data_IF_566116979757
#
_entry.id   IF_566116979757
#
_cell.length_a   1.000
_cell.length_b   1.000
_cell.length_c   1.000
_cell.angle_alpha   90.00
_cell.angle_beta   90.00
_cell.angle_gamma   90.00
#
_symmetry.space_group_name_H-M   'P 1'
#
loop_
_entity.id
_entity.type
_entity.pdbx_description
1 polymer ?
#
# COMPACT_ATOMS: atom_id res chain seq x y z
N UNK A 1 -4.33 7.73 -14.25
CA UNK A 1 -4.31 8.02 -13.14
C UNK A 1 -2.71 7.82 -12.36
N UNK A 2 -2.08 6.97 -12.97
CA UNK A 2 -0.67 7.17 -12.88
C UNK A 2 0.05 8.46 -12.84
N UNK A 3 -0.38 9.05 -14.46
CA UNK A 3 0.45 10.05 -15.07
C UNK A 3 0.29 11.09 -14.04
N UNK A 4 -0.65 11.43 -13.70
CA UNK A 4 -1.38 12.59 -12.83
C UNK A 4 -0.64 12.87 -11.39
N UNK A 5 0.10 11.55 -10.78
CA UNK A 5 0.41 11.37 -9.46
C UNK A 5 1.87 12.04 -9.82
N UNK A 6 2.42 11.06 -10.61
CA UNK A 6 4.33 11.18 -11.26
C UNK A 6 4.20 13.06 -11.49
N UNK A 7 3.24 13.71 -11.65
CA UNK A 7 3.65 15.36 -12.02
C UNK A 7 3.42 16.02 -10.76
N UNK A 8 3.40 15.54 -9.43
CA UNK A 8 3.36 16.21 -8.40
C UNK A 8 4.01 15.72 -7.15
N UNK A 9 4.32 14.25 -7.54
CA UNK A 9 4.81 13.60 -6.61
C UNK A 9 6.11 12.84 -7.01
N UNK A 10 6.94 12.82 -6.11
CA UNK A 10 7.67 11.58 -6.89
C UNK A 10 7.98 10.40 -6.44
N UNK A 11 6.84 9.40 -7.48
CA UNK A 11 6.09 8.57 -7.08
C UNK A 11 6.85 7.15 -7.95
N UNK A 12 7.58 6.14 -7.23
CA UNK A 12 8.01 4.61 -7.80
C UNK A 12 6.91 4.19 -8.54
N UNK A 13 6.89 3.73 -9.24
CA UNK A 13 5.91 2.80 -10.24
C UNK A 13 6.48 1.29 -9.93
N UNK A 14 5.69 0.50 -9.70
CA UNK A 14 6.47 -1.40 -9.93
C UNK A 14 4.85 -1.89 -10.71
N UNK A 15 5.48 -2.19 -11.57
CA UNK A 15 4.02 -3.03 -12.29
C UNK A 15 4.41 -4.88 -11.72
N UNK A 16 3.46 -5.40 -11.12
CA UNK A 16 3.46 -6.64 -10.92
C UNK A 16 2.92 -7.43 -12.00
N UNK A 17 3.27 -8.22 -13.26
CA UNK A 17 2.78 -8.74 -14.12
C UNK A 17 2.27 -10.23 -13.71
N UNK A 18 0.78 -10.50 -13.89
CA UNK A 18 0.30 -11.87 -13.38
C UNK A 18 0.85 -11.81 -11.97
N UNK A 19 0.63 -10.96 -10.86
CA UNK A 19 1.20 -10.67 -9.74
C UNK A 19 2.51 -11.14 -9.21
N UNK A 20 3.40 -11.12 -10.18
CA UNK A 20 4.90 -11.39 -10.47
C UNK A 20 5.73 -10.10 -9.74
N UNK A 21 6.21 -9.81 -8.85
CA UNK A 21 6.77 -8.69 -8.50
C UNK A 21 8.06 -8.81 -8.79
N UNK A 22 8.66 -7.74 -9.46
CA UNK A 22 10.27 -8.16 -10.22
C UNK A 22 10.83 -8.33 -8.82
N UNK A 23 12.15 -9.17 -9.42
CA UNK A 23 13.44 -9.16 -8.48
C UNK A 23 13.59 -8.13 -8.48
N UNK A 24 14.56 -7.61 -7.02
CA UNK A 24 15.26 -5.99 -7.22
C UNK A 24 14.36 -5.24 -6.91
N UNK A 25 12.89 -5.09 -7.13
CA UNK A 25 12.21 -3.90 -7.05
C UNK A 25 12.61 -3.02 -5.94
N UNK A 26 13.74 -1.85 -6.03
CA UNK A 26 13.33 -0.62 -5.10
C UNK A 26 12.07 0.44 -5.05
N UNK A 27 11.80 0.22 -4.29
CA UNK A 27 10.97 1.49 -3.98
C UNK A 27 11.90 3.31 -4.72
N UNK A 28 11.72 3.48 -5.67
CA UNK A 28 12.68 4.42 -6.33
C UNK A 28 12.08 6.12 -5.33
N UNK A 29 11.31 6.35 -4.18
CA UNK A 29 10.90 7.41 -4.00
C UNK A 29 10.16 7.04 -2.96
N UNK A 30 9.56 8.23 -1.62
CA UNK A 30 9.01 8.41 -1.03
C UNK A 30 7.73 7.71 -0.81
N UNK A 31 7.26 7.46 -1.90
CA UNK A 31 6.20 7.11 -2.56
C UNK A 31 5.95 6.24 -3.38
N UNK A 32 5.78 4.81 -3.45
CA UNK A 32 5.59 3.44 -4.08
C UNK A 32 4.63 3.18 -4.25
N UNK A 33 3.60 3.00 -5.56
CA UNK A 33 2.62 2.17 -6.45
C UNK A 33 2.97 0.90 -6.95
N UNK A 34 2.66 -0.11 -6.62
CA UNK A 34 2.52 -1.31 -6.80
C UNK A 34 0.94 -1.51 -7.93
N UNK A 35 1.55 -1.82 -8.88
CA UNK A 35 -0.22 -2.09 -9.40
C UNK A 35 0.65 -4.05 -10.33
N UNK A 36 -0.81 -4.78 -9.78
CA UNK A 36 -0.92 -5.94 -10.48
C UNK A 36 -1.62 -5.69 -11.93
N UNK A 37 -1.06 -6.04 -13.14
CA UNK A 37 -1.51 -5.95 -13.96
C UNK A 37 -1.83 -7.27 -15.24
N UNK A 38 -2.07 -7.88 -15.66
CA UNK A 38 -2.60 -8.87 -16.63
C UNK A 38 -1.34 -9.10 -17.86
N UNK A 39 -0.61 -10.29 -17.57
CA UNK A 39 0.69 -10.46 -18.48
C UNK A 39 -0.07 -11.62 -19.53
N UNK A 40 0.98 -11.84 -20.55
CA UNK A 40 0.55 -12.69 -21.82
C UNK A 40 0.18 -14.21 -21.49
N UNK A 41 0.10 -14.54 -20.54
CA UNK A 41 -0.64 -15.97 -20.19
C UNK A 41 -1.70 -15.52 -19.13
N UNK A 42 -2.82 -16.66 -19.56
CA UNK A 42 -4.25 -16.07 -18.53
C UNK A 42 -3.27 -17.11 -17.35
N UNK A 43 -3.86 -16.92 -16.20
CA UNK A 43 -3.09 -17.02 -14.63
C UNK A 43 -4.33 -16.75 -13.92
N UNK A 44 -4.95 -18.04 -12.97
CA UNK A 44 -6.03 -18.19 -11.99
C UNK A 44 -5.74 -17.47 -11.08
N UNK A 45 -6.37 -15.85 -11.01
CA UNK A 45 -6.49 -14.63 -9.74
C UNK A 45 -6.09 -14.92 -8.43
N UNK A 46 -6.52 -16.45 -8.15
CA UNK A 46 -5.70 -16.56 -6.84
C UNK A 46 -4.44 -16.54 -6.84
N UNK A 47 -3.97 -17.11 -7.50
CA UNK A 47 -2.31 -17.68 -7.85
C UNK A 47 -1.78 -16.13 -7.76
N UNK A 48 -2.73 -15.19 -8.89
CA UNK A 48 -2.05 -13.54 -8.95
C UNK A 48 -1.69 -12.92 -7.81
N UNK A 49 -3.19 -13.03 -6.86
CA UNK A 49 -2.78 -12.41 -5.64
C UNK A 49 -2.00 -12.74 -5.01
N UNK A 50 -1.71 -14.30 -5.15
CA UNK A 50 -0.83 -14.99 -3.80
C UNK A 50 0.52 -14.64 -4.23
N UNK A 51 1.43 -14.44 -5.66
CA UNK A 51 1.84 -14.07 -5.94
C UNK A 51 2.41 -12.47 -5.77
N UNK A 52 1.37 -12.00 -5.88
CA UNK A 52 1.51 -10.18 -5.43
C UNK A 52 2.27 -10.10 -4.31
N UNK A 53 0.99 -10.74 -3.36
CA UNK A 53 1.07 -10.51 -2.04
C UNK A 53 2.65 -10.73 -1.46
N UNK A 54 2.89 -11.81 -1.95
CA UNK A 54 4.26 -12.61 -1.17
C UNK A 54 5.51 -11.48 -1.90
N UNK A 55 5.21 -11.08 -2.95
CA UNK A 55 6.19 -10.29 -3.67
C UNK A 55 6.38 -8.92 -3.05
N UNK A 56 5.03 -8.12 -2.30
CA UNK A 56 4.43 -6.95 -1.66
C UNK A 56 5.24 -7.07 -0.41
N UNK A 57 4.87 -8.77 0.53
CA UNK A 57 5.21 -8.60 1.66
C UNK A 57 6.56 -8.88 2.04
N UNK A 58 7.31 -8.97 0.86
CA UNK A 58 9.00 -9.23 1.27
C UNK A 58 10.08 -7.89 0.56
N UNK A 59 8.36 -6.49 -0.32
CA UNK A 59 9.80 -5.48 -0.20
C UNK A 59 9.24 -5.01 0.79
N UNK A 60 7.56 -4.61 1.61
CA UNK A 60 7.53 -4.22 3.06
C UNK A 60 8.77 -4.64 4.27
N UNK A 61 8.88 -5.55 3.93
CA UNK A 61 9.85 -6.58 4.99
C UNK A 61 11.36 -5.49 5.00
N UNK A 62 11.82 -5.54 3.67
CA UNK A 62 12.87 -4.67 3.03
C UNK A 62 12.83 -3.04 3.50
N UNK A 63 11.57 -2.91 3.13
CA UNK A 63 11.45 -1.31 3.25
C UNK A 63 10.79 -0.71 4.31
N UNK A 64 9.91 -1.23 4.93
CA UNK A 64 9.65 -0.91 6.46
C UNK A 64 8.48 0.76 6.23
N UNK A 65 8.04 0.63 5.30
CA UNK A 65 6.77 1.72 5.08
C UNK A 65 6.16 2.24 6.27
N UNK A 66 5.97 3.69 6.69
CA UNK A 66 5.36 4.36 7.77
C UNK A 66 3.66 3.93 7.06
N UNK A 67 3.56 3.78 6.03
CA UNK A 67 2.12 3.47 5.43
C UNK A 67 1.77 2.83 4.48
N UNK A 68 1.06 1.74 4.57
CA UNK A 68 0.52 0.82 3.49
C UNK A 68 -0.87 1.07 3.06
N UNK A 69 -0.81 1.58 2.09
CA UNK A 69 -2.29 1.90 0.95
C UNK A 69 -2.78 0.40 -0.08
N UNK A 70 -3.30 -0.35 0.81
CA UNK A 70 -3.91 -1.27 0.06
C UNK A 70 -5.26 -1.35 -0.25
N UNK A 71 -5.38 -1.57 -2.40
CA UNK A 71 -6.69 -1.82 -2.87
C UNK A 71 -7.03 -2.97 -3.53
N UNK A 72 -8.57 -2.93 -3.34
CA UNK A 72 -9.19 -4.50 -3.13
C UNK A 72 -8.79 -5.27 -1.67
N UNK A 73 -9.88 -6.02 -1.65
CA UNK A 73 -10.01 -6.74 -0.25
C UNK A 73 -9.64 -7.62 -0.48
N UNK A 74 -9.58 -8.54 -1.09
CA UNK A 74 -8.67 -9.86 -1.23
C UNK A 74 -7.48 -9.44 -1.62
N UNK A 75 -6.52 -8.70 -2.01
CA UNK A 75 -5.61 -8.31 -1.80
C UNK A 75 -5.11 -7.78 -0.50
N UNK A 76 -5.43 -6.76 0.28
CA UNK A 76 -5.34 -6.68 1.24
C UNK A 76 -5.12 -7.56 2.38
N UNK A 77 -6.19 -8.73 2.70
CA UNK A 77 -6.42 -9.85 3.32
C UNK A 77 -5.30 -10.44 3.11
N UNK A 78 -5.44 -10.75 1.90
CA UNK A 78 -3.76 -11.88 1.45
C UNK A 78 -2.27 -10.94 2.31
N UNK A 79 -2.14 -9.51 1.97
CA UNK A 79 -0.90 -9.15 2.69
C UNK A 79 -0.57 -9.14 4.00
N UNK A 80 -1.84 -8.69 4.74
CA UNK A 80 -2.11 -8.93 6.07
C UNK A 80 -1.59 -10.16 6.72
N UNK A 81 -2.35 -11.27 5.77
CA UNK A 81 -1.87 -12.36 6.52
C UNK A 81 -0.52 -13.08 6.29
N UNK A 82 0.04 -12.57 5.01
CA UNK A 82 1.42 -12.69 4.55
C UNK A 82 2.65 -11.75 5.84
N UNK A 83 2.11 -10.32 6.00
CA UNK A 83 2.62 -9.67 7.34
C UNK A 83 2.34 -10.31 8.55
N UNK A 84 1.54 -11.24 8.93
CA UNK A 84 1.55 -11.98 9.88
C UNK A 84 0.85 -10.82 10.70
N UNK A 85 -0.26 -9.69 10.30
CA UNK A 85 -0.81 -9.10 10.88
C UNK A 85 -2.27 -9.81 11.51
N UNK A 86 -2.28 -10.11 12.48
CA UNK A 86 -3.37 -10.90 13.87
C UNK A 86 -4.44 -9.41 14.12
N UNK A 87 -3.91 -8.39 14.29
CA UNK A 87 -4.81 -7.30 14.40
C UNK A 87 -4.64 -5.87 13.95
N UNK A 88 -6.01 -5.13 13.44
CA UNK A 88 -5.71 -3.90 12.89
C UNK A 88 -6.55 -2.97 14.31
N UNK A 89 -5.95 -1.81 14.48
CA UNK A 89 -6.00 -0.92 15.99
C UNK A 89 -7.14 -0.10 14.26
N UNK A 90 -8.53 -0.14 14.18
CA UNK A 90 -9.33 1.00 13.65
C UNK A 90 -8.64 2.55 14.36
N UNK A 91 -8.63 3.62 13.81
CA UNK A 91 -8.40 4.56 14.60
C UNK A 91 -8.98 5.65 13.53
N UNK A 92 -9.28 5.69 12.54
CA UNK A 92 -10.35 6.51 11.94
C UNK A 92 -10.83 6.36 10.20
N UNK A 93 -11.55 7.22 9.76
CA UNK A 93 -11.81 7.28 7.99
C UNK A 93 -11.13 8.33 7.40
N UNK A 94 -10.32 7.76 6.30
CA UNK A 94 -9.84 9.07 5.95
C UNK A 94 -10.57 9.62 4.74
N UNK A 95 -11.27 8.64 4.16
CA UNK A 95 -12.49 9.61 3.43
C UNK A 95 -13.66 8.16 3.67
N UNK A 96 -15.28 8.56 3.19
CA UNK A 96 -16.16 7.78 3.59
C UNK A 96 -16.04 6.65 2.93
N UNK A 97 -15.84 5.57 3.46
CA UNK A 97 -15.68 4.07 3.71
C UNK A 97 -14.19 4.00 3.28
N UNK A 98 -13.01 4.30 4.10
CA UNK A 98 -11.95 4.14 3.53
C UNK A 98 -11.39 4.71 5.23
N UNK A 99 -11.25 3.39 5.81
CA UNK A 99 -10.32 3.46 7.47
C UNK A 99 -9.09 3.48 7.09
N UNK A 100 -8.88 4.52 7.89
CA UNK A 100 -7.37 4.20 8.53
C UNK A 100 -7.23 3.05 9.75
N UNK A 101 -6.70 1.95 10.02
CA UNK A 101 -5.64 1.26 10.79
C UNK A 101 -4.47 1.59 11.43
N UNK A 102 -4.33 1.09 12.24
CA UNK A 102 -2.87 0.54 12.74
C UNK A 102 -2.45 -0.60 12.89
N UNK A 103 -1.20 -1.21 12.89
CA UNK A 103 -0.56 -2.42 12.91
C UNK A 103 0.65 -2.07 13.29
N UNK A 104 1.14 -2.92 14.59
CA UNK A 104 2.55 -3.56 14.19
C UNK A 104 3.31 -4.52 13.36
N UNK A 105 4.34 -3.59 12.56
CA UNK A 105 5.07 -4.65 11.50
C UNK A 105 6.34 -4.21 12.22
N UNK A 106 7.11 -5.78 12.58
CA UNK A 106 8.26 -6.24 12.47
C UNK A 106 8.82 -5.18 13.58
N UNK A 107 7.74 -4.75 14.59
CA UNK A 107 8.17 -3.82 16.19
C UNK A 107 8.00 -2.33 15.25
N UNK A 108 7.41 -2.23 14.21
CA UNK A 108 7.23 -0.74 14.08
C UNK A 108 6.00 -0.49 13.89
N UNK A 109 5.27 0.80 14.46
CA UNK A 109 3.69 1.09 14.15
C UNK A 109 3.58 1.44 12.54
N UNK A 110 3.28 0.51 11.88
CA UNK A 110 2.58 0.88 10.32
C UNK A 110 0.75 1.58 9.93
N UNK A 111 1.23 2.63 9.55
CA UNK A 111 -0.48 2.77 9.17
C UNK A 111 -0.86 2.20 8.05
N UNK A 112 -2.17 1.56 8.02
CA UNK A 112 -2.74 0.93 7.07
C UNK A 112 -4.05 1.24 6.79
N UNK A 113 -4.25 1.70 5.36
CA UNK A 113 -5.06 1.83 4.48
C UNK A 113 -5.76 1.24 4.12
N UNK A 114 -7.45 0.64 3.58
CA UNK A 114 -7.57 -0.72 2.99
C UNK A 114 -8.80 0.04 2.40
N UNK A 115 -8.85 0.01 1.02
CA UNK A 115 -10.06 0.41 0.20
C UNK A 115 -10.63 -1.16 -0.67
N UNK A 116 -11.61 -0.88 -1.15
CA UNK A 116 -12.24 -2.11 -1.61
C UNK A 116 -12.11 -1.75 -3.59
N UNK A 117 -11.96 -2.63 -4.57
CA UNK A 117 -11.09 -2.20 -5.40
C UNK A 117 -11.91 -1.78 -6.59
N UNK A 118 -13.34 -1.50 -6.68
CA UNK A 118 -13.77 -0.68 -7.36
C UNK A 118 -14.88 0.48 -6.96
N UNK A 119 -14.21 1.28 -5.41
CA UNK A 119 -14.86 2.52 -5.06
C UNK A 119 -13.94 3.44 -5.61
N UNK A 120 -14.66 4.68 -5.67
CA UNK A 120 -13.79 5.97 -5.51
C UNK A 120 -13.48 6.17 -6.97
N UNK A 121 -13.74 7.75 -7.26
CA UNK A 121 -13.22 8.42 -8.70
C UNK A 121 -11.57 8.67 -8.32
N UNK A 122 -11.22 8.74 -10.01
CA UNK A 122 -9.49 9.08 -10.55
C UNK A 122 -9.21 10.28 -9.37
N UNK A 123 -9.46 10.75 -8.41
CA UNK A 123 -9.53 11.77 -7.63
C UNK A 123 -8.97 11.16 -6.15
N UNK A 124 -9.64 9.88 -5.81
CA UNK A 124 -9.29 9.49 -4.79
C UNK A 124 -7.94 8.75 -4.26
N UNK A 125 -6.90 8.74 -5.39
CA UNK A 125 -5.81 7.93 -4.99
C UNK A 125 -5.24 9.17 -5.09
N UNK A 126 -5.31 10.27 -5.47
CA UNK A 126 -4.70 11.78 -5.29
C UNK A 126 -5.23 11.80 -3.91
N UNK A 127 -6.68 12.18 -3.60
CA UNK A 127 -6.43 12.63 -2.26
C UNK A 127 -5.70 11.53 -1.35
N UNK A 128 -5.54 10.66 -1.39
CA UNK A 128 -5.04 9.50 -0.50
C UNK A 128 -3.65 9.85 -0.06
N UNK A 129 -3.09 10.13 -1.00
CA UNK A 129 -1.68 10.30 -1.51
C UNK A 129 -1.55 11.43 -0.44
N UNK A 130 -2.15 12.46 -0.84
CA UNK A 130 -1.39 13.78 -0.20
C UNK A 130 -2.03 13.75 1.08
N UNK A 131 -3.38 13.06 1.55
CA UNK A 131 -3.75 13.12 3.29
C UNK A 131 -2.48 11.97 3.78
N UNK A 132 -1.59 11.18 3.35
CA UNK A 132 -0.47 10.21 3.44
C UNK A 132 0.28 11.30 3.68
N UNK A 133 0.88 12.23 2.78
CA UNK A 133 2.08 13.05 2.98
C UNK A 133 1.31 14.09 4.30
N UNK A 134 0.01 14.16 4.64
CA UNK A 134 0.01 15.23 5.50
C UNK A 134 -0.45 14.62 7.01
N UNK A 135 -0.19 13.20 6.97
CA UNK A 135 -0.01 12.35 8.18
C UNK A 135 1.38 12.05 8.54
N UNK A 136 2.45 12.24 7.35
CA UNK A 136 3.92 11.98 7.75
C UNK A 136 4.31 13.64 9.04
N UNK A 137 3.86 14.52 8.00
CA UNK A 137 4.57 15.94 8.55
C UNK A 137 3.85 15.97 10.19
N UNK A 138 3.12 15.08 10.75
CA UNK A 138 2.20 15.03 11.92
C UNK A 138 3.10 14.38 12.80
N UNK A 139 3.63 13.17 12.07
CA UNK A 139 3.84 11.89 12.43
C UNK A 139 6.16 12.49 13.06
N UNK A 140 6.19 13.24 12.22
CA UNK A 140 7.87 13.67 12.68
C UNK A 140 7.66 15.11 13.78
N UNK A 141 6.68 15.29 14.46
CA UNK A 141 6.22 16.09 15.61
C UNK A 141 6.65 15.21 16.81
N UNK A 142 5.87 14.23 16.80
CA UNK A 142 6.20 13.23 18.05
C UNK A 142 7.33 12.03 18.93
N UNK A 143 8.17 12.78 17.87
CA UNK A 143 9.30 12.17 18.63
C UNK A 143 10.62 13.19 18.90
N UNK A 144 10.17 14.06 19.50
CA UNK A 144 10.98 15.46 19.62
C UNK A 144 10.31 15.16 21.05
N UNK A 145 11.21 15.37 22.22
CA UNK A 145 11.23 15.80 23.51
C UNK A 145 10.67 14.51 25.26
N UNK A 146 11.73 14.64 25.92
CA UNK A 146 12.99 14.48 26.67
C UNK A 146 14.01 13.62 26.56
#
# INVERSE_FOLDING_TARGET
QVERLCSKLDVGFLIAENGRVPAGAEPGSDLTIAKMTSGNAAVAAELAGGLFADGISALIETTQPATLLACGGETANALLERLGVERLDVLDEILPGVPLASAVLRGKTTRIITKSGGFGDADTLLRLASSVESLEDISTAAESEP
#
